data_IF_532141364673
#
_entry.id   IF_532141364673
#
_cell.length_a   1.000
_cell.length_b   1.000
_cell.length_c   1.000
_cell.angle_alpha   90.00
_cell.angle_beta   90.00
_cell.angle_gamma   90.00
#
_symmetry.space_group_name_H-M   'P 1'
#
loop_
_entity.id
_entity.type
_entity.pdbx_description
1 polymer ?
#
# COMPACT_ATOMS: atom_id res chain seq x y z
N UNK A 1 -1.80 7.68 6.33
CA UNK A 1 -3.11 8.09 5.36
C UNK A 1 -2.30 8.68 3.98
N UNK A 2 -3.37 8.81 3.28
CA UNK A 2 -2.38 9.36 2.05
C UNK A 2 -2.09 10.70 1.79
N UNK A 3 -1.13 11.53 0.93
CA UNK A 3 -1.25 12.79 1.09
C UNK A 3 -2.24 14.09 0.55
N UNK A 4 -3.56 12.97 -0.20
CA UNK A 4 -4.87 14.12 -1.02
C UNK A 4 -5.90 13.66 0.12
N UNK A 5 -5.79 12.15 0.90
CA UNK A 5 -6.88 11.92 1.14
C UNK A 5 -6.47 10.60 2.08
N UNK A 6 -7.44 9.51 2.22
CA UNK A 6 -7.53 8.60 2.86
C UNK A 6 -7.68 7.32 1.81
N UNK A 7 -6.31 6.57 1.98
CA UNK A 7 -6.14 5.44 0.93
C UNK A 7 -7.15 4.11 1.47
N UNK A 8 -7.54 3.42 0.73
CA UNK A 8 -8.61 2.10 1.28
C UNK A 8 -7.45 0.98 0.32
N UNK A 9 -7.26 0.38 1.27
CA UNK A 9 -6.50 -1.29 0.50
C UNK A 9 -7.12 -2.20 1.02
N UNK A 10 -7.05 -3.50 0.19
CA UNK A 10 -7.48 -4.69 0.74
C UNK A 10 -6.18 -5.35 0.30
N UNK A 11 -5.89 -6.17 1.79
CA UNK A 11 -4.51 -6.90 1.82
C UNK A 11 -5.69 -8.71 1.84
N UNK A 12 -5.05 -9.55 1.31
CA UNK A 12 -5.67 -10.67 1.35
C UNK A 12 -4.32 -11.75 2.04
N UNK A 13 -4.18 -12.66 3.01
CA UNK A 13 -3.66 -13.26 3.79
C UNK A 13 -3.98 -14.78 3.41
N UNK A 14 -2.97 -15.76 2.98
CA UNK A 14 -3.62 -16.87 3.02
C UNK A 14 -2.65 -17.82 4.15
N UNK A 15 -2.71 -18.63 4.83
CA UNK A 15 -1.65 -19.20 5.70
C UNK A 15 -0.90 -18.77 6.41
N UNK A 16 -0.79 -17.62 7.02
CA UNK A 16 0.16 -16.29 7.62
C UNK A 16 0.88 -15.51 6.45
N UNK A 17 0.86 -15.80 5.34
CA UNK A 17 0.95 -14.99 4.25
C UNK A 17 0.39 -14.14 3.07
N UNK A 18 0.75 -12.85 2.81
CA UNK A 18 -0.04 -11.49 2.48
C UNK A 18 0.24 -12.26 0.80
N UNK A 19 -0.89 -13.01 0.24
CA UNK A 19 -1.11 -13.33 -1.17
C UNK A 19 -0.90 -11.85 -2.34
N UNK A 20 -1.93 -11.11 -1.83
CA UNK A 20 -2.17 -9.81 -2.28
C UNK A 20 -2.46 -8.82 -1.86
N UNK A 21 -2.31 -7.63 -2.46
CA UNK A 21 -2.80 -6.36 -1.95
C UNK A 21 -3.31 -5.40 -3.35
N UNK A 22 -4.64 -5.40 -2.86
CA UNK A 22 -5.05 -4.28 -4.16
C UNK A 22 -5.20 -2.57 -3.17
N UNK A 23 -5.00 -1.65 -4.01
CA UNK A 23 -5.68 -0.64 -3.63
C UNK A 23 -7.23 -0.53 -4.18
N UNK A 24 -8.18 -0.10 -3.22
CA UNK A 24 -9.49 0.05 -3.53
C UNK A 24 -9.68 1.29 -4.11
N UNK A 25 -9.44 2.31 -3.00
CA UNK A 25 -9.32 3.92 -3.06
C UNK A 25 -8.42 4.51 -2.91
N UNK A 26 -8.10 5.44 -3.32
CA UNK A 26 -7.39 6.86 -3.31
C UNK A 26 -8.15 8.02 -3.62
N UNK A 27 -7.26 8.95 -3.43
CA UNK A 27 -7.80 10.58 -3.54
C UNK A 27 -6.32 11.52 -4.25
N UNK A 28 -5.31 10.54 -3.94
CA UNK A 28 -3.77 10.88 -4.46
C UNK A 28 -3.98 10.81 -6.12
N UNK A 29 -2.64 12.44 -6.32
CA UNK A 29 -2.91 12.68 -7.76
C UNK A 29 -2.37 11.43 -8.69
N UNK A 30 -3.78 11.89 -9.83
CA UNK A 30 -3.51 10.56 -10.47
C UNK A 30 -2.33 11.14 -11.66
N UNK A 31 -1.51 9.57 -12.38
CA UNK A 31 -0.07 9.96 -12.88
C UNK A 31 1.34 9.85 -12.48
N UNK A 32 1.33 10.32 -11.31
CA UNK A 32 2.39 10.67 -9.59
C UNK A 32 2.67 9.53 -8.97
N UNK A 33 1.02 9.26 -8.37
CA UNK A 33 0.71 7.97 -6.96
C UNK A 33 1.19 6.66 -8.32
N UNK A 34 0.54 6.49 -9.06
CA UNK A 34 0.40 5.68 -9.94
C UNK A 34 1.36 4.07 -9.51
N UNK A 35 3.08 4.99 -9.34
CA UNK A 35 3.48 3.73 -9.88
C UNK A 35 4.15 3.58 -8.12
N UNK A 36 3.60 4.49 -7.20
CA UNK A 36 3.33 4.20 -5.84
C UNK A 36 2.51 2.84 -5.35
N UNK A 37 1.15 3.53 -6.37
CA UNK A 37 -0.24 2.82 -5.97
C UNK A 37 0.06 1.15 -6.44
N UNK A 38 0.67 1.20 -7.75
CA UNK A 38 1.05 -0.25 -8.85
C UNK A 38 2.41 -0.92 -7.75
N UNK A 39 3.21 -0.29 -7.64
CA UNK A 39 4.76 -1.01 -7.14
C UNK A 39 4.69 -1.32 -5.61
N UNK A 40 4.51 -0.10 -4.79
CA UNK A 40 4.41 -0.19 -3.47
C UNK A 40 3.72 -2.12 -2.95
N UNK A 41 2.87 -1.73 -3.44
CA UNK A 41 1.51 -3.03 -2.95
C UNK A 41 2.66 -4.45 -3.25
N UNK A 42 3.00 -4.25 -4.62
CA UNK A 42 4.00 -5.64 -5.42
C UNK A 42 5.22 -5.63 -4.38
N UNK A 43 5.71 -5.08 -4.73
CA UNK A 43 7.19 -4.91 -3.14
C UNK A 43 6.83 -5.71 -2.09
N UNK A 44 5.74 -5.04 -1.32
CA UNK A 44 5.67 -5.88 -0.40
C UNK A 44 4.76 -7.52 -0.38
N UNK A 45 4.40 -7.77 -1.58
CA UNK A 45 3.63 -8.76 -1.76
C UNK A 45 5.41 -10.09 -1.57
N UNK A 46 5.98 -9.41 -2.71
CA UNK A 46 7.19 -10.03 -2.74
C UNK A 46 8.18 -10.17 -1.88
N UNK A 47 8.31 -8.90 -1.06
CA UNK A 47 9.14 -9.13 0.37
C UNK A 47 8.66 -9.69 1.10
N UNK A 48 7.38 -9.98 1.21
CA UNK A 48 6.79 -10.09 2.91
C UNK A 48 7.13 -9.22 3.56
N UNK A 49 6.77 -7.59 3.06
CA UNK A 49 7.88 -7.11 4.28
C UNK A 49 7.20 -5.66 4.07
N UNK A 50 6.81 -4.53 4.89
CA UNK A 50 6.19 -3.36 4.82
C UNK A 50 7.51 -2.10 4.85
N UNK A 51 8.63 -2.98 4.95
CA UNK A 51 9.73 -2.37 4.69
C UNK A 51 10.19 -1.93 3.81
N UNK A 52 9.80 -1.28 2.72
CA UNK A 52 9.77 -1.30 1.19
C UNK A 52 10.01 0.14 0.66
N UNK A 53 11.12 0.70 -0.33
CA UNK A 53 11.19 1.57 -0.11
C UNK A 53 10.14 2.37 -0.87
N UNK A 54 10.08 4.15 -0.92
CA UNK A 54 9.03 4.57 -1.11
C UNK A 54 9.80 5.13 -2.65
N UNK A 55 8.41 5.29 -3.57
CA UNK A 55 8.54 5.78 -4.80
C UNK A 55 9.16 7.15 -5.01
N UNK A 56 10.08 8.08 -5.67
CA UNK A 56 10.36 9.37 -5.72
C UNK A 56 9.27 10.07 -6.94
N UNK A 57 9.00 11.03 -5.53
CA UNK A 57 7.91 11.74 -5.98
C UNK A 57 6.41 11.06 -5.76
N UNK A 58 6.29 10.29 -4.83
CA UNK A 58 5.33 9.63 -4.51
C UNK A 58 5.46 9.39 -3.17
N UNK A 59 6.61 9.99 -2.50
CA UNK A 59 7.17 9.36 -0.92
C UNK A 59 5.60 9.43 -0.10
N UNK A 60 4.66 10.39 -0.16
CA UNK A 60 3.31 10.66 0.89
C UNK A 60 2.40 9.22 0.62
N UNK A 61 2.46 9.30 -0.48
CA UNK A 61 1.44 8.14 -1.26
C UNK A 61 2.02 6.61 -0.78
N UNK A 62 3.41 6.51 -1.06
CA UNK A 62 4.24 5.17 -1.00
C UNK A 62 3.80 4.68 1.02
N UNK A 63 4.25 5.94 1.95
CA UNK A 63 4.10 5.75 3.09
C UNK A 63 2.55 5.77 3.62
N UNK A 64 1.33 6.21 2.67
CA UNK A 64 0.18 6.19 3.00
C UNK A 64 -0.38 4.62 2.87
N UNK A 65 0.39 4.00 1.90
CA UNK A 65 0.03 3.03 1.17
C UNK A 65 0.27 1.65 2.17
N UNK A 66 1.61 2.06 2.84
CA UNK A 66 2.52 0.91 3.73
C UNK A 66 1.66 0.93 5.08
N UNK A 67 1.15 1.88 5.32
CA UNK A 67 0.38 2.63 6.78
C UNK A 67 -0.64 1.51 6.41
N UNK A 68 -1.30 1.82 5.53
CA UNK A 68 -2.86 1.64 5.17
C UNK A 68 -3.02 -0.30 5.18
N UNK A 69 -1.85 -0.78 4.55
CA UNK A 69 -1.82 -2.28 4.50
C UNK A 69 -1.12 -2.52 5.90
N UNK A 70 -0.61 -2.10 6.65
CA UNK A 70 -0.34 -2.39 8.03
C UNK A 70 -1.58 -2.31 8.53
N UNK A 71 -2.26 -1.47 9.03
CA UNK A 71 -3.50 -1.23 9.41
C UNK A 71 -4.38 -2.36 8.71
N UNK A 72 -4.69 -2.72 7.96
CA UNK A 72 -5.32 -3.99 7.53
C UNK A 72 -4.93 -5.26 7.90
N UNK A 73 -3.71 -5.23 7.82
CA UNK A 73 -2.99 -5.98 8.96
C UNK A 73 -3.29 -6.59 10.43
N UNK A 74 -3.19 -5.38 10.82
CA UNK A 74 -2.97 -4.91 12.17
C UNK A 74 -4.82 -5.46 12.68
N UNK A 75 -6.15 -4.90 11.75
CA UNK A 75 -7.37 -5.08 11.78
C UNK A 75 -8.14 -6.35 11.62
N UNK A 76 -7.08 -7.06 10.71
CA UNK A 76 -7.40 -9.06 10.87
C UNK A 76 -7.31 -9.68 11.87
N UNK A 77 -7.29 -8.54 13.04
CA UNK A 77 -7.12 -9.66 14.25
C UNK A 77 -8.37 -9.72 15.48
#
# INVERSE_FOLDING_TARGET
EGLFGPIQVSVEVQGGKITEIKVLDHSESDGIADPAISGIPKAIVEKQSLDVDAVSGATFTSDGIIEAVKNALQGAN
#
